data_IF_305991413680
#
_entry.id   IF_305991413680
#
_cell.length_a   1.000
_cell.length_b   1.000
_cell.length_c   1.000
_cell.angle_alpha   90.00
_cell.angle_beta   90.00
_cell.angle_gamma   90.00
#
_symmetry.space_group_name_H-M   'P 1'
#
loop_
_entity.id
_entity.type
_entity.pdbx_description
1 polymer ?
#
# COMPACT_ATOMS: atom_id res chain seq x y z
N UNK A 1 3.76 17.98 1.29
CA UNK A 1 4.91 16.76 1.30
C UNK A 1 4.59 16.14 -0.29
N UNK A 2 5.69 16.53 -0.98
CA UNK A 2 5.67 15.75 -2.31
C UNK A 2 4.64 14.22 -2.40
N UNK A 3 4.47 13.88 -3.49
CA UNK A 3 3.85 12.39 -3.90
C UNK A 3 5.16 11.24 -3.78
N UNK A 4 6.24 11.62 -4.36
CA UNK A 4 7.70 10.61 -3.74
C UNK A 4 7.66 10.38 -2.66
N UNK A 5 8.40 11.82 -1.73
CA UNK A 5 8.30 11.86 -0.37
C UNK A 5 7.16 10.94 0.31
N UNK A 6 5.98 11.27 0.36
CA UNK A 6 4.88 10.52 0.86
C UNK A 6 5.05 8.89 0.62
N UNK A 7 5.25 8.84 -0.65
CA UNK A 7 5.25 7.46 -1.24
C UNK A 7 6.70 6.46 -0.12
N UNK A 8 7.88 7.10 -0.33
CA UNK A 8 8.60 6.70 0.52
C UNK A 8 8.69 6.56 1.71
N UNK A 9 8.00 7.41 2.34
CA UNK A 9 7.52 7.69 4.02
C UNK A 9 6.63 5.64 4.25
N UNK A 10 5.50 5.72 2.91
CA UNK A 10 4.79 4.79 3.13
C UNK A 10 5.34 3.37 3.30
N UNK A 11 6.39 3.22 2.39
CA UNK A 11 7.59 2.11 2.40
C UNK A 11 8.05 1.73 3.85
N UNK A 12 8.56 3.08 4.17
CA UNK A 12 9.10 3.00 5.80
C UNK A 12 7.96 2.21 6.49
N UNK A 13 7.03 3.08 6.59
CA UNK A 13 6.02 2.26 7.24
C UNK A 13 5.54 0.67 7.29
N UNK A 14 5.20 0.90 6.00
CA UNK A 14 5.51 -0.69 5.90
C UNK A 14 6.38 -1.69 6.50
N UNK A 15 7.77 -1.59 6.06
CA UNK A 15 8.31 -2.30 6.81
C UNK A 15 8.74 -2.72 8.20
N UNK A 16 8.38 -1.11 9.06
CA UNK A 16 7.93 -1.45 10.66
C UNK A 16 7.41 -2.29 11.35
N UNK A 17 6.15 -2.80 10.22
CA UNK A 17 5.33 -4.01 11.00
C UNK A 17 5.88 -5.20 10.20
N UNK A 18 7.29 -5.20 9.60
CA UNK A 18 7.50 -6.31 8.84
C UNK A 18 6.98 -6.83 7.79
N UNK A 19 6.12 -5.94 7.38
CA UNK A 19 5.42 -6.46 5.87
C UNK A 19 6.20 -6.66 5.01
N UNK A 20 6.30 -7.97 4.29
CA UNK A 20 6.88 -8.80 3.35
C UNK A 20 6.60 -8.27 2.17
N UNK A 21 7.70 -8.54 1.06
CA UNK A 21 8.18 -8.09 -0.46
C UNK A 21 7.14 -6.72 -0.99
N UNK A 22 7.61 -5.54 0.15
CA UNK A 22 7.26 -4.16 0.08
C UNK A 22 7.73 -3.78 -1.88
N UNK A 23 6.96 -3.45 -2.63
CA UNK A 23 7.44 -2.52 -4.04
C UNK A 23 6.72 -1.39 -4.08
N UNK A 24 7.53 -0.75 -4.46
CA UNK A 24 6.31 0.57 -5.00
C UNK A 24 6.16 0.77 -6.89
N UNK A 25 5.53 0.87 -7.17
CA UNK A 25 5.63 1.55 -9.27
C UNK A 25 5.28 2.70 -9.18
N UNK A 26 6.14 3.54 -10.02
CA UNK A 26 5.72 4.68 -10.30
C UNK A 26 4.60 4.86 -11.29
N UNK A 27 3.55 5.41 -11.32
CA UNK A 27 2.71 4.90 -12.37
C UNK A 27 1.96 6.42 -12.63
N UNK A 28 2.63 7.54 -12.37
CA UNK A 28 2.36 8.97 -12.80
C UNK A 28 1.99 8.50 -14.58
N UNK A 29 3.05 8.10 -15.14
CA UNK A 29 2.97 8.39 -16.92
C UNK A 29 1.87 7.20 -17.14
N UNK A 30 1.41 6.28 -16.43
CA UNK A 30 0.06 5.45 -17.11
C UNK A 30 -1.54 5.58 -16.60
N UNK A 31 -1.10 6.07 -14.74
CA UNK A 31 -2.11 5.78 -14.33
C UNK A 31 -3.07 7.60 -14.28
N UNK A 32 -4.13 8.00 -14.49
CA UNK A 32 -4.96 9.39 -14.20
C UNK A 32 -5.08 9.48 -12.91
N UNK A 33 -5.40 8.03 -12.21
CA UNK A 33 -5.51 7.80 -10.96
C UNK A 33 -4.70 8.38 -9.68
N UNK A 34 -3.82 7.61 -9.87
CA UNK A 34 -2.25 7.92 -8.63
C UNK A 34 -1.08 8.18 -8.95
N UNK A 35 -0.47 8.58 -8.47
CA UNK A 35 0.89 8.79 -8.33
C UNK A 35 1.45 7.59 -8.39
N UNK A 36 1.60 6.60 -7.31
CA UNK A 36 2.31 5.39 -6.72
C UNK A 36 1.28 4.69 -6.34
N UNK A 37 1.73 3.61 -6.56
CA UNK A 37 1.08 1.86 -5.95
C UNK A 37 2.13 1.52 -5.21
N UNK A 38 1.86 1.30 -3.72
CA UNK A 38 2.39 0.33 -2.88
C UNK A 38 2.42 -0.87 -2.55
N UNK A 39 3.18 -2.09 -2.80
CA UNK A 39 2.02 -3.37 -2.41
C UNK A 39 3.11 -4.06 -1.45
N UNK A 40 2.17 -4.73 -0.22
CA UNK A 40 3.00 -5.26 0.85
C UNK A 40 2.06 -6.31 1.22
N UNK A 41 2.41 -7.51 1.28
CA UNK A 41 1.93 -8.72 1.86
C UNK A 41 2.31 -9.09 3.39
N UNK A 42 1.12 -9.61 3.98
CA UNK A 42 1.04 -10.48 5.59
C UNK A 42 0.95 -11.68 5.25
N UNK A 43 1.41 -12.16 6.44
CA UNK A 43 0.90 -13.95 6.82
C UNK A 43 -0.29 -14.31 6.90
N UNK A 44 -0.80 -13.22 7.62
CA UNK A 44 -2.26 -13.88 7.98
C UNK A 44 -3.24 -12.38 7.47
N UNK A 45 -4.36 -13.16 8.08
CA UNK A 45 -5.31 -11.47 7.89
C UNK A 45 -5.06 -10.60 9.64
N UNK A 46 -5.24 -11.36 10.58
CA UNK A 46 -4.58 -10.36 11.60
C UNK A 46 -3.09 -9.92 11.04
N UNK A 47 -1.92 -9.86 10.28
CA UNK A 47 -0.98 -9.30 10.36
C UNK A 47 -1.48 -8.45 9.46
N UNK A 48 -2.26 -8.87 8.20
CA UNK A 48 -2.47 -7.65 6.74
C UNK A 48 -3.51 -6.44 7.60
N UNK A 49 -4.31 -6.51 8.82
CA UNK A 49 -5.23 -5.73 9.15
C UNK A 49 -4.34 -5.16 10.27
N UNK A 50 -2.93 -5.57 11.02
CA UNK A 50 -2.05 -4.51 11.52
C UNK A 50 -1.38 -3.97 10.79
N UNK A 51 -0.96 -4.21 10.06
CA UNK A 51 0.03 -3.30 9.27
C UNK A 51 -0.74 -1.84 8.45
N UNK A 52 -1.78 -2.00 8.08
CA UNK A 52 -3.21 -1.31 8.01
C UNK A 52 -3.64 -0.18 8.90
N UNK A 53 -3.45 -0.68 10.09
CA UNK A 53 -4.03 0.40 11.42
C UNK A 53 -2.28 0.90 11.51
N UNK A 54 -1.33 0.50 11.29
CA UNK A 54 -0.50 0.87 11.81
C UNK A 54 -0.30 1.84 10.54
N UNK A 55 -0.09 2.09 9.43
CA UNK A 55 0.01 3.06 8.80
C UNK A 55 -0.83 3.86 8.34
N UNK A 56 -2.16 3.69 8.58
CA UNK A 56 -3.23 5.20 9.26
C UNK A 56 -3.00 5.78 10.74
N UNK A 57 -2.63 4.91 11.47
CA UNK A 57 -2.27 5.35 12.97
C UNK A 57 -1.03 6.58 12.51
N UNK A 58 0.24 5.79 12.14
CA UNK A 58 1.71 6.78 12.00
C UNK A 58 1.45 8.07 10.92
N UNK A 59 0.38 7.82 9.93
CA UNK A 59 0.40 8.92 9.31
C UNK A 59 -0.56 9.98 9.46
N UNK A 60 -1.46 9.67 10.89
CA UNK A 60 -2.70 10.27 11.10
C UNK A 60 -1.82 11.07 12.05
N UNK A 61 -0.71 10.80 12.86
CA UNK A 61 -0.03 11.22 13.80
C UNK A 61 1.19 12.08 13.72
N UNK A 62 1.72 11.77 12.40
CA UNK A 62 3.43 12.10 12.13
C UNK A 62 2.66 13.40 10.87
N UNK A 63 1.92 13.20 10.43
CA UNK A 63 1.70 14.08 8.82
C UNK A 63 -0.08 14.63 9.06
N UNK A 64 -0.83 14.05 9.94
CA UNK A 64 -2.17 14.47 10.36
C UNK A 64 -2.73 14.23 8.55
N UNK A 65 -2.33 12.91 8.11
CA UNK A 65 -3.51 12.44 6.76
C UNK A 65 -3.74 10.99 6.77
N UNK A 66 -5.27 11.52 6.39
CA UNK A 66 -5.90 10.52 6.60
C UNK A 66 -6.47 10.06 5.31
N UNK A 67 -6.79 8.55 5.13
CA UNK A 67 -6.80 7.92 3.61
C UNK A 67 -8.62 8.60 3.35
N UNK A 68 -8.65 8.81 1.42
CA UNK A 68 -9.51 9.19 1.06
C UNK A 68 -10.74 8.07 1.59
N UNK A 69 -10.17 6.78 1.17
CA UNK A 69 -10.93 5.69 1.21
C UNK A 69 -10.36 4.87 1.83
N UNK A 70 -11.11 3.59 2.08
CA UNK A 70 -10.16 2.28 2.71
C UNK A 70 -11.30 0.94 2.16
N UNK A 71 -11.08 -0.11 1.68
CA UNK A 71 -11.27 -0.76 1.03
C UNK A 71 -11.20 -2.36 1.56
N UNK A 72 -11.60 -3.35 1.68
CA UNK A 72 -11.33 -4.75 2.53
C UNK A 72 -10.97 -5.09 4.15
N UNK A 73 -11.45 -3.99 4.62
CA UNK A 73 -10.88 -4.29 5.94
C UNK A 73 -11.60 -5.45 6.41
N UNK A 74 -12.70 -5.62 6.16
CA UNK A 74 -13.69 -6.49 6.65
C UNK A 74 -13.30 -8.19 7.02
N UNK A 75 -12.61 -8.23 5.67
CA UNK A 75 -11.75 -9.85 5.18
C UNK A 75 -10.22 -10.01 6.01
N UNK A 76 -9.73 -8.80 5.60
CA UNK A 76 -8.30 -8.78 5.95
C UNK A 76 -7.09 -9.62 5.11
N UNK A 77 -7.85 -9.81 3.97
CA UNK A 77 -7.26 -10.48 2.86
C UNK A 77 -6.84 -9.41 1.68
N UNK A 78 -7.35 -8.49 1.72
CA UNK A 78 -6.51 -7.22 0.57
C UNK A 78 -7.26 -5.93 1.25
N UNK A 79 -6.45 -4.97 1.83
CA UNK A 79 -6.88 -3.92 2.28
C UNK A 79 -6.21 -3.17 1.15
N UNK A 80 -6.92 -2.41 0.92
CA UNK A 80 -7.00 -1.12 0.14
C UNK A 80 -6.97 0.27 0.88
N UNK A 81 -5.46 1.15 0.51
CA UNK A 81 -5.82 2.28 1.65
C UNK A 81 -5.38 3.48 0.67
N UNK A 82 -6.35 4.60 -0.10
CA UNK A 82 -6.50 5.31 -0.82
C UNK A 82 -5.95 6.59 -0.20
N UNK A 83 -4.76 7.63 -0.72
CA UNK A 83 -4.28 8.67 -0.36
C UNK A 83 -4.38 9.48 -1.26
N UNK A 84 -4.94 9.31 -2.04
CA UNK A 84 -4.93 10.01 -3.66
C UNK A 84 -3.75 10.16 -4.29
N UNK A 85 -2.64 10.52 -3.47
CA UNK A 85 -1.43 10.54 -4.68
C UNK A 85 -0.23 9.06 -4.37
N UNK A 86 -1.02 8.56 -3.47
CA UNK A 86 -0.44 7.16 -2.88
C UNK A 86 -1.35 6.18 -2.83
N UNK A 87 -1.61 4.82 -3.50
CA UNK A 87 -2.78 3.69 -3.23
C UNK A 87 -1.91 2.32 -2.47
N UNK A 88 -2.10 2.11 -1.42
CA UNK A 88 -1.17 1.17 -0.68
C UNK A 88 -2.26 -0.13 -0.60
N UNK A 89 -1.65 -1.04 -1.12
CA UNK A 89 -2.20 -2.39 -1.41
C UNK A 89 -1.61 -3.68 -0.23
N UNK A 90 -2.48 -3.54 0.57
CA UNK A 90 -1.61 -5.11 1.37
C UNK A 90 -2.47 -6.61 1.31
N UNK A 91 -2.19 -7.11 1.21
CA UNK A 91 -2.62 -8.32 0.99
C UNK A 91 -1.91 -9.68 1.76
N UNK A 92 -2.89 -10.79 1.94
CA UNK A 92 -2.37 -11.73 2.21
C UNK A 92 -1.84 -12.54 1.59
N UNK A 93 -0.36 -13.04 1.60
CA UNK A 93 0.48 -12.92 0.46
C UNK A 93 0.29 -14.57 -0.40
N UNK A 94 -0.75 -15.42 0.14
CA UNK A 94 -1.44 -16.37 -0.90
C UNK A 94 -2.11 -15.71 -1.96
N UNK A 95 -3.09 -14.73 -1.61
CA UNK A 95 -3.81 -13.79 -2.29
C UNK A 95 -3.46 -13.29 -3.36
N UNK A 96 -1.83 -12.66 -2.65
CA UNK A 96 -1.37 -11.90 -3.99
C UNK A 96 -0.91 -12.44 -4.97
N UNK A 97 -0.14 -13.94 -4.61
CA UNK A 97 0.12 -15.02 -5.56
C UNK A 97 -0.75 -15.01 -6.46
N UNK A 98 -2.22 -15.58 -5.88
CA UNK A 98 -2.96 -15.57 -7.09
C UNK A 98 -3.58 -14.49 -8.00
N UNK A 99 -3.29 -13.42 -7.68
CA UNK A 99 -4.05 -12.60 -8.32
C UNK A 99 -2.92 -11.94 -9.41
N UNK A 100 -1.79 -11.96 -9.32
CA UNK A 100 -0.43 -11.79 -9.74
C UNK A 100 -0.52 -10.11 -10.13
N UNK A 101 -1.05 -9.80 -8.91
CA UNK A 101 -1.74 -7.40 -8.94
C UNK A 101 -0.43 -7.37 -9.46
N UNK A 102 0.94 -7.46 -9.38
CA UNK A 102 2.17 -6.63 -10.07
C UNK A 102 2.34 -6.83 -11.79
N UNK A 103 1.03 -7.60 -12.33
CA UNK A 103 1.39 -7.89 -13.62
C UNK A 103 -0.01 -6.51 -14.37
N UNK A 104 -0.30 -6.11 -13.55
CA UNK A 104 -1.36 -4.99 -14.02
C UNK A 104 -0.44 -3.39 -14.05
N UNK A 105 0.18 -4.25 -13.42
CA UNK A 105 1.29 -2.56 -13.93
C UNK A 105 2.56 -2.49 -14.27
N UNK A 106 2.92 -4.05 -15.31
CA UNK A 106 4.17 -4.65 -15.92
C UNK A 106 4.70 -3.16 -16.28
N UNK A 107 3.76 -2.21 -17.00
CA UNK A 107 4.69 -1.12 -17.99
C UNK A 107 5.44 -0.01 -16.82
N UNK A 108 4.82 0.05 -15.63
CA UNK A 108 5.16 1.04 -14.50
C UNK A 108 6.66 0.49 -14.34
N UNK A 109 7.43 1.88 -13.81
CA UNK A 109 8.25 1.75 -13.32
C UNK A 109 8.27 1.14 -12.16
N UNK A 110 9.12 0.16 -11.77
CA UNK A 110 9.46 -0.06 -10.44
C UNK A 110 10.48 0.60 -9.32
N UNK A 111 10.48 0.66 -8.33
CA UNK A 111 10.94 1.88 -7.73
C UNK A 111 12.33 1.05 -6.55
#
# INVERSE_FOLDING_TARGET
MKSREFADSCIEICQDRKAENVVCYDVRKTSILTDYYVICSGNSDRQVNAIAEHIEATLKANHKIRPNGIEGRSSGRWILLDYVDVVIHILYQPVRDYYELEKLWSDAKQM
#
